data_IF_757436783380
#
_entry.id   IF_757436783380
#
_cell.length_a   1.000
_cell.length_b   1.000
_cell.length_c   1.000
_cell.angle_alpha   90.00
_cell.angle_beta   90.00
_cell.angle_gamma   90.00
#
_symmetry.space_group_name_H-M   'P 1'
#
loop_
_entity.id
_entity.type
_entity.pdbx_description
1 polymer ?
#
# COMPACT_ATOMS: atom_id res chain seq x y z
N UNK A 1 -17.80 -52.37 9.06
CA UNK A 1 -16.98 -52.13 8.10
C UNK A 1 -17.14 -50.90 6.91
N UNK A 2 -18.49 -50.59 6.08
CA UNK A 2 -18.88 -49.72 5.08
C UNK A 2 -18.72 -48.48 5.42
N UNK A 3 -19.25 -47.89 6.32
CA UNK A 3 -18.93 -46.80 6.97
C UNK A 3 -17.91 -46.62 7.44
N UNK A 4 -16.94 -47.49 8.01
CA UNK A 4 -15.45 -46.82 8.19
C UNK A 4 -14.68 -46.22 6.77
N UNK A 5 -15.32 -47.45 5.49
CA UNK A 5 -14.15 -47.06 4.25
C UNK A 5 -14.62 -45.89 3.72
N UNK A 6 -16.25 -45.65 3.90
CA UNK A 6 -16.94 -44.13 3.38
C UNK A 6 -16.13 -42.88 3.63
N UNK A 7 -15.94 -42.99 5.46
CA UNK A 7 -15.20 -42.18 6.10
C UNK A 7 -14.00 -41.84 5.43
N UNK A 8 -13.13 -42.90 5.50
CA UNK A 8 -11.81 -43.18 5.29
C UNK A 8 -11.59 -42.43 3.77
N UNK A 9 -12.71 -42.88 2.82
CA UNK A 9 -12.18 -42.02 0.82
C UNK A 9 -12.84 -40.51 1.12
N UNK A 10 -13.95 -40.31 2.19
CA UNK A 10 -14.33 -38.83 2.36
C UNK A 10 -12.89 -37.97 2.71
N UNK A 11 -12.12 -38.08 3.89
CA UNK A 11 -10.95 -37.62 4.54
C UNK A 11 -10.06 -37.69 3.27
N UNK A 12 -9.91 -38.69 2.58
CA UNK A 12 -8.79 -38.82 1.64
C UNK A 12 -9.03 -37.50 0.43
N UNK A 13 -10.32 -37.89 -0.03
CA UNK A 13 -10.93 -36.72 -0.94
C UNK A 13 -10.88 -35.38 -0.38
N UNK A 14 -10.84 -34.83 0.61
CA UNK A 14 -10.62 -33.28 0.77
C UNK A 14 -9.29 -33.36 1.48
N UNK A 15 -8.60 -34.14 0.88
CA UNK A 15 -6.75 -34.01 1.22
C UNK A 15 -6.46 -33.15 -0.64
N UNK A 16 -7.05 -33.90 -1.27
CA UNK A 16 -6.62 -33.68 -2.73
C UNK A 16 -6.71 -31.85 -3.20
N UNK A 17 -8.07 -31.62 -2.64
CA UNK A 17 -8.52 -29.88 -2.71
C UNK A 17 -7.40 -29.13 -2.58
N UNK A 18 -6.46 -29.59 -1.47
CA UNK A 18 -4.91 -28.07 -1.07
C UNK A 18 -4.62 -28.16 -2.21
N UNK A 19 -4.97 -28.33 -3.43
CA UNK A 19 -3.66 -28.09 -4.54
C UNK A 19 -3.63 -26.25 -4.61
N UNK A 20 -3.21 -25.91 -3.52
CA UNK A 20 -2.69 -24.26 -3.63
C UNK A 20 -1.81 -23.99 -4.97
N UNK A 21 -2.35 -23.94 -5.79
CA UNK A 21 -0.79 -23.21 -6.65
C UNK A 21 -0.24 -21.78 -6.31
N UNK A 22 0.61 -22.09 -5.94
CA UNK A 22 2.11 -21.45 -5.24
C UNK A 22 2.20 -20.59 -6.09
N UNK A 23 1.54 -19.07 -6.76
CA UNK A 23 2.09 -17.93 -7.74
C UNK A 23 3.72 -17.93 -7.71
N UNK A 24 4.28 -18.15 -8.78
CA UNK A 24 5.41 -18.40 -9.15
C UNK A 24 6.27 -17.48 -7.95
N UNK A 25 6.65 -17.43 -7.33
CA UNK A 25 7.45 -16.21 -6.46
C UNK A 25 8.78 -15.60 -7.29
N UNK A 26 8.16 -15.04 -8.19
CA UNK A 26 9.00 -13.93 -9.07
C UNK A 26 8.00 -13.46 -9.60
N UNK A 27 6.56 -13.57 -10.18
CA UNK A 27 5.83 -12.43 -10.20
C UNK A 27 5.32 -11.70 -9.69
N UNK A 28 5.87 -10.43 -9.90
CA UNK A 28 5.43 -8.92 -9.32
C UNK A 28 3.68 -9.25 -9.04
N UNK A 29 3.18 -9.02 -8.28
CA UNK A 29 1.66 -7.98 -7.86
C UNK A 29 1.42 -7.55 -9.16
N UNK A 30 0.14 -7.99 -9.34
CA UNK A 30 -1.06 -7.36 -10.37
C UNK A 30 -0.69 -5.82 -10.60
N UNK A 31 -0.60 -5.24 -9.34
CA UNK A 31 -0.68 -3.69 -9.50
C UNK A 31 0.74 -2.84 -8.91
N UNK A 32 1.84 -3.85 -9.58
CA UNK A 32 2.79 -3.36 -8.99
C UNK A 32 3.56 -2.04 -9.40
N UNK A 33 4.01 -1.43 -8.83
CA UNK A 33 4.72 -0.01 -9.72
C UNK A 33 6.50 -0.17 -9.53
N UNK A 34 6.72 -0.02 -10.35
CA UNK A 34 8.50 -0.38 -10.37
C UNK A 34 9.12 0.77 -10.98
N UNK A 35 9.62 1.56 -9.79
CA UNK A 35 10.16 3.43 -9.88
C UNK A 35 12.13 3.53 -9.72
N UNK A 36 12.49 3.40 -11.01
CA UNK A 36 14.25 2.95 -11.17
C UNK A 36 14.54 4.54 -10.71
N UNK A 37 15.35 4.93 -9.71
CA UNK A 37 16.12 5.91 -9.09
C UNK A 37 17.36 5.62 -9.16
N UNK A 38 18.25 7.16 -9.43
CA UNK A 38 19.61 7.00 -9.59
C UNK A 38 20.82 7.02 -8.84
N UNK A 39 19.88 6.97 -7.49
CA UNK A 39 21.02 7.54 -6.50
C UNK A 39 19.97 6.79 -5.23
N UNK A 40 21.25 6.57 -4.23
CA UNK A 40 20.04 5.52 -2.55
C UNK A 40 19.63 7.31 -1.99
N UNK A 41 18.59 6.63 -1.15
CA UNK A 41 17.73 7.66 0.24
C UNK A 41 18.78 7.56 0.70
N UNK A 42 18.98 9.36 1.09
CA UNK A 42 19.48 9.86 2.13
C UNK A 42 19.17 9.33 3.59
N UNK A 43 18.00 9.46 3.71
CA UNK A 43 17.11 8.99 4.97
C UNK A 43 15.66 8.31 5.01
N UNK A 44 15.14 7.85 5.44
CA UNK A 44 13.86 7.23 5.59
C UNK A 44 13.22 8.00 7.35
N UNK A 45 13.89 8.85 7.80
CA UNK A 45 13.17 9.31 8.99
C UNK A 45 12.44 10.61 8.37
N UNK A 46 11.14 11.12 8.09
CA UNK A 46 10.74 11.85 8.03
C UNK A 46 11.18 13.52 8.67
N UNK A 47 12.07 13.58 9.52
CA UNK A 47 12.40 14.72 10.72
C UNK A 47 13.93 15.07 9.87
N UNK A 48 14.55 14.07 9.39
CA UNK A 48 16.08 14.10 9.13
C UNK A 48 16.18 14.08 7.45
N UNK A 49 15.53 13.88 6.54
CA UNK A 49 15.58 14.26 5.19
C UNK A 49 16.10 15.38 4.99
N UNK A 50 16.55 15.23 3.62
CA UNK A 50 17.37 16.76 3.28
C UNK A 50 16.97 16.40 1.66
N UNK A 51 17.06 15.03 0.93
CA UNK A 51 16.42 15.24 -0.45
C UNK A 51 15.73 15.14 -0.48
N UNK A 52 15.11 15.70 -1.84
CA UNK A 52 13.36 15.60 -2.31
C UNK A 52 13.49 14.68 -2.64
N UNK A 53 13.48 13.21 -3.31
CA UNK A 53 13.47 12.06 -3.75
C UNK A 53 13.26 11.51 -2.71
N UNK A 54 13.88 11.71 -1.58
CA UNK A 54 13.44 10.36 0.14
C UNK A 54 12.41 11.21 0.68
N UNK A 55 12.22 12.46 0.17
CA UNK A 55 10.53 13.49 0.78
C UNK A 55 9.67 12.95 0.31
N UNK A 56 10.18 12.69 -1.11
CA UNK A 56 8.16 11.86 -2.18
C UNK A 56 8.18 10.24 -1.66
N UNK A 57 9.43 9.60 -0.99
CA UNK A 57 9.10 8.29 -0.66
C UNK A 57 8.55 8.46 0.85
N UNK A 58 8.91 9.11 1.85
CA UNK A 58 8.35 9.71 2.67
C UNK A 58 6.97 10.15 3.05
N UNK A 59 6.69 10.59 1.92
CA UNK A 59 4.99 11.01 1.49
C UNK A 59 4.16 9.69 1.34
N UNK A 60 4.70 8.58 0.55
CA UNK A 60 4.38 7.72 0.63
C UNK A 60 4.24 6.32 1.79
N UNK A 61 4.94 6.59 2.61
CA UNK A 61 5.20 5.64 4.19
C UNK A 61 4.64 6.53 5.00
N UNK A 62 4.72 7.50 5.18
CA UNK A 62 4.29 8.07 6.43
C UNK A 62 2.64 9.04 5.97
N UNK A 63 1.93 8.76 6.63
CA UNK A 63 0.24 10.05 6.48
C UNK A 63 0.62 10.96 6.98
N UNK A 64 0.15 12.24 6.19
CA UNK A 64 -0.32 13.24 6.51
C UNK A 64 -1.48 13.93 6.93
N UNK A 65 -1.71 14.86 7.75
CA UNK A 65 -3.10 15.63 8.66
C UNK A 65 -3.69 16.12 6.43
N UNK A 66 -3.42 16.54 5.84
CA UNK A 66 -3.95 16.70 4.52
C UNK A 66 -3.22 15.81 3.59
N UNK A 67 -3.88 15.71 2.37
CA UNK A 67 -3.08 15.73 1.25
C UNK A 67 -3.35 16.26 0.03
N UNK A 68 -2.11 16.09 -0.99
CA UNK A 68 -2.85 17.27 -2.10
C UNK A 68 -3.49 16.38 -3.09
N UNK A 69 -4.22 17.15 -4.02
CA UNK A 69 -5.16 16.84 -4.97
C UNK A 69 -4.53 17.72 -5.95
N UNK A 70 -4.13 16.89 -6.99
CA UNK A 70 -3.95 17.26 -8.15
C UNK A 70 -4.93 17.19 -9.40
N UNK A 71 -5.71 18.56 -9.96
CA UNK A 71 -6.23 18.18 -10.97
C UNK A 71 -5.62 18.50 -12.39
N UNK A 72 -5.20 17.23 -13.37
CA UNK A 72 -4.66 17.46 -14.24
C UNK A 72 -5.24 18.06 -15.62
N UNK A 73 -6.01 18.07 -15.66
CA UNK A 73 -6.96 19.01 -16.63
C UNK A 73 -6.72 20.67 -16.45
N UNK A 74 -7.10 20.95 -14.95
CA UNK A 74 -6.72 22.36 -15.25
C UNK A 74 -5.56 22.99 -14.29
N UNK A 75 -4.80 21.88 -14.03
CA UNK A 75 -3.23 22.06 -13.56
C UNK A 75 -3.26 22.82 -11.80
N UNK A 76 -4.63 22.48 -11.75
CA UNK A 76 -4.97 23.21 -9.93
C UNK A 76 -4.77 22.31 -8.78
N UNK A 77 -3.80 22.41 -8.22
CA UNK A 77 -3.38 21.83 -6.87
C UNK A 77 -4.77 22.87 -5.23
N UNK A 78 -5.32 21.55 -4.84
CA UNK A 78 -6.49 21.55 -3.96
C UNK A 78 -6.01 20.71 -2.96
N UNK A 79 -6.38 20.73 -1.28
CA UNK A 79 -6.09 20.10 -0.34
C UNK A 79 -7.39 19.44 -0.08
N UNK A 80 -7.04 17.90 0.59
CA UNK A 80 -8.22 17.14 1.26
C UNK A 80 -8.28 16.44 2.61
N UNK A 81 -9.07 16.12 3.16
CA UNK A 81 -8.92 15.60 4.13
C UNK A 81 -7.67 14.21 4.30
N UNK A 82 -7.13 13.71 4.74
CA UNK A 82 -6.63 12.75 4.79
C UNK A 82 -6.56 12.54 6.79
N UNK A 83 -5.48 11.74 7.43
CA UNK A 83 -5.70 12.42 9.13
C UNK A 83 -6.56 13.34 9.41
N UNK A 84 -6.58 14.20 9.29
CA UNK A 84 -7.04 15.19 9.90
C UNK A 84 -8.65 14.94 9.39
N UNK A 85 -9.83 14.97 9.81
CA UNK A 85 -11.42 15.09 8.96
C UNK A 85 -11.50 16.58 8.42
N UNK A 86 -11.39 17.60 9.11
CA UNK A 86 -10.95 19.09 8.86
C UNK A 86 -9.90 19.67 9.35
N UNK A 87 -9.93 21.01 8.53
CA UNK A 87 -9.26 22.35 9.51
C UNK A 87 -9.66 23.45 9.19
N UNK A 88 -9.26 24.06 10.49
CA UNK A 88 -10.32 25.44 10.27
C UNK A 88 -9.14 26.56 10.60
N UNK A 89 -9.40 27.81 10.51
CA UNK A 89 -7.84 28.65 10.24
C UNK A 89 -9.03 30.00 11.64
N UNK A 90 -8.34 30.50 12.64
CA UNK A 90 -8.69 31.11 13.88
C UNK A 90 -8.88 32.55 13.20
N UNK A 91 -9.52 33.36 13.39
CA UNK A 91 -9.53 34.56 12.64
C UNK A 91 -8.74 35.61 12.91
N UNK A 92 -7.37 35.46 14.02
CA UNK A 92 -6.29 35.84 13.49
C UNK A 92 -4.96 35.32 13.13
N UNK A 93 -5.40 33.91 12.24
CA UNK A 93 -4.77 33.36 10.95
C UNK A 93 -3.67 32.69 12.06
N UNK A 94 -3.63 32.56 13.16
CA UNK A 94 -2.84 32.03 14.41
C UNK A 94 -3.21 29.76 14.48
#
# INVERSE_FOLDING_TARGET
MRIFLSLLIFITSLSLVSCKTDKPSGSLPQNAIVIGVASDLDNINPLLINLSLSREVCTLIFPTLVRPKFNETTGELSYAPSLAQRWEFSEDGK
#
